data_IF_090667610438
#
_entry.id   IF_090667610438
#
_cell.length_a   1.000
_cell.length_b   1.000
_cell.length_c   1.000
_cell.angle_alpha   90.00
_cell.angle_beta   90.00
_cell.angle_gamma   90.00
#
_symmetry.space_group_name_H-M   'P 1'
#
loop_
_entity.id
_entity.type
_entity.pdbx_description
1 polymer ?
#
# COMPACT_ATOMS: atom_id res chain seq x y z
N UNK A 1 3.62 -16.03 4.89
CA UNK A 1 4.78 -14.64 5.28
C UNK A 1 3.90 -13.37 5.51
N UNK A 2 2.43 -12.61 5.11
CA UNK A 2 1.78 -11.83 5.62
C UNK A 2 0.89 -11.52 6.87
N UNK A 3 0.08 -12.94 6.91
CA UNK A 3 0.09 -12.75 8.08
C UNK A 3 0.74 -12.41 9.23
N UNK A 4 1.86 -13.34 9.11
CA UNK A 4 3.02 -13.75 10.21
C UNK A 4 4.00 -12.36 10.76
N UNK A 5 3.96 -11.28 9.83
CA UNK A 5 4.51 -10.23 9.67
C UNK A 5 3.80 -8.81 10.05
N UNK A 6 2.30 -9.36 10.71
CA UNK A 6 1.13 -8.12 10.40
C UNK A 6 1.16 -6.97 9.25
N UNK A 7 1.43 -7.73 8.32
CA UNK A 7 1.23 -6.62 7.04
C UNK A 7 -0.56 -5.82 6.58
N UNK A 8 -0.08 -5.10 7.35
CA UNK A 8 -1.77 -3.83 7.29
C UNK A 8 -1.62 -3.22 6.52
N UNK A 9 -0.40 -3.11 5.54
CA UNK A 9 -1.03 -2.36 4.27
C UNK A 9 -0.07 -2.53 2.92
N UNK A 10 -0.95 -2.81 1.65
CA UNK A 10 -0.41 -3.00 0.75
C UNK A 10 -0.62 -2.52 -0.49
N UNK A 11 0.38 -1.56 -1.08
CA UNK A 11 1.19 -0.60 -1.83
C UNK A 11 1.18 -1.48 -3.08
N UNK A 12 0.25 -0.91 -4.72
CA UNK A 12 -0.01 -1.39 -5.90
C UNK A 12 0.28 -0.51 -6.27
N UNK A 13 1.13 -0.19 -7.47
CA UNK A 13 1.35 0.51 -8.86
C UNK A 13 0.17 0.25 -9.57
N UNK A 14 -0.14 1.16 -9.77
CA UNK A 14 -1.32 1.72 -10.45
C UNK A 14 -1.02 0.67 -12.52
N UNK A 15 -0.02 0.32 -12.86
CA UNK A 15 0.60 -0.23 -13.86
C UNK A 15 0.44 -1.61 -13.41
N UNK A 16 0.19 -2.32 -12.75
CA UNK A 16 0.58 -3.57 -12.14
C UNK A 16 -1.22 -3.98 -11.83
N UNK A 17 -1.78 -5.12 -11.85
CA UNK A 17 -2.94 -5.96 -12.00
C UNK A 17 -3.21 -5.92 -10.46
N UNK A 18 -4.40 -5.72 -9.46
CA UNK A 18 -4.72 -5.55 -7.75
C UNK A 18 -5.19 -6.54 -7.82
N UNK A 19 -5.38 -7.72 -8.84
CA UNK A 19 -6.21 -9.05 -8.23
C UNK A 19 -5.49 -9.64 -7.26
N UNK A 20 -4.34 -9.67 -7.40
CA UNK A 20 -3.23 -10.86 -6.50
C UNK A 20 -3.20 -9.91 -5.53
N UNK A 21 -3.47 -8.72 -4.99
CA UNK A 21 -3.80 -7.67 -3.61
C UNK A 21 -4.17 -7.57 -3.14
N UNK A 22 -5.63 -8.00 -4.26
CA UNK A 22 -7.30 -8.38 -2.96
C UNK A 22 -7.34 -9.28 -2.66
N UNK A 23 -6.90 -10.55 -2.95
CA UNK A 23 -6.39 -11.76 -2.39
C UNK A 23 -5.58 -11.96 -0.96
N UNK A 24 -4.71 -10.89 -0.90
CA UNK A 24 -4.07 -10.93 0.06
C UNK A 24 -4.59 -10.60 0.99
N UNK A 25 -5.26 -8.76 0.84
CA UNK A 25 -5.86 -8.18 1.71
C UNK A 25 -6.98 -8.61 2.49
N UNK A 26 -8.04 -9.35 1.25
CA UNK A 26 -8.73 -10.27 2.11
C UNK A 26 -8.41 -11.22 3.13
N UNK A 27 -7.25 -11.66 3.16
CA UNK A 27 -6.77 -12.85 3.75
C UNK A 27 -6.00 -12.67 5.03
N UNK A 28 -5.63 -10.73 4.86
CA UNK A 28 -4.59 -10.73 6.04
C UNK A 28 -5.51 -9.43 6.83
N UNK A 29 -6.45 -8.78 6.33
CA UNK A 29 -7.39 -7.88 7.15
C UNK A 29 -6.44 -6.63 6.92
N UNK A 30 -6.15 -6.82 5.84
CA UNK A 30 -4.86 -5.61 5.25
C UNK A 30 -5.29 -4.31 4.45
N UNK A 31 -5.01 -3.36 4.57
CA UNK A 31 -5.46 -2.22 3.42
C UNK A 31 -4.82 -2.24 2.37
N UNK A 32 -5.99 -1.63 0.57
CA UNK A 32 -4.91 -2.02 0.06
C UNK A 32 -4.69 -0.10 -0.77
N UNK A 33 -3.62 0.50 -0.52
CA UNK A 33 -3.81 1.86 -1.38
C UNK A 33 -2.79 1.37 -3.09
N UNK A 34 -3.11 2.05 -4.19
CA UNK A 34 -3.15 1.95 -5.12
C UNK A 34 -2.19 3.22 -5.50
N UNK A 35 -0.90 3.08 -5.67
CA UNK A 35 0.18 4.30 -5.94
C UNK A 35 0.66 4.67 -7.49
N UNK A 36 0.72 5.62 -7.80
CA UNK A 36 0.75 5.96 -9.30
C UNK A 36 2.74 7.08 -9.47
N UNK A 37 3.43 6.38 -9.13
CA UNK A 37 4.97 6.82 -9.30
C UNK A 37 5.15 6.95 -10.32
N UNK A 38 4.80 6.98 -11.68
CA UNK A 38 4.90 7.92 -13.21
C UNK A 38 3.78 8.87 -13.75
N UNK A 39 3.27 9.43 -12.35
CA UNK A 39 2.14 10.48 -11.99
C UNK A 39 2.78 11.67 -12.75
N UNK A 40 2.47 12.36 -14.08
CA UNK A 40 2.58 13.81 -14.26
C UNK A 40 3.18 14.81 -13.51
N UNK A 41 1.86 14.83 -12.04
CA UNK A 41 2.08 15.45 -10.83
C UNK A 41 2.91 14.24 -10.23
N UNK A 42 3.82 14.61 -10.49
CA UNK A 42 5.18 13.94 -9.95
C UNK A 42 5.27 14.46 -7.72
N UNK A 43 5.00 15.41 -7.88
CA UNK A 43 4.90 16.30 -6.30
C UNK A 43 3.29 15.61 -5.34
N UNK A 44 2.77 15.52 -5.92
CA UNK A 44 1.23 14.80 -5.57
C UNK A 44 1.63 13.68 -5.01
N UNK A 45 1.93 13.14 -6.16
CA UNK A 45 2.08 11.70 -6.50
C UNK A 45 2.89 11.35 -5.15
N UNK A 46 4.45 11.58 -5.01
CA UNK A 46 5.35 11.32 -3.90
C UNK A 46 4.89 11.74 -2.76
N UNK A 47 4.32 12.30 -2.66
CA UNK A 47 3.54 13.09 -1.44
C UNK A 47 2.63 12.07 -0.82
N UNK A 48 2.05 11.37 -1.74
CA UNK A 48 0.67 10.49 -1.25
C UNK A 48 1.56 9.17 -1.07
N UNK A 49 2.84 8.93 -1.40
CA UNK A 49 3.53 7.78 -1.62
C UNK A 49 4.25 7.85 -0.37
N UNK A 50 5.05 8.94 0.26
CA UNK A 50 5.57 9.70 1.50
C UNK A 50 4.34 9.20 2.52
N UNK A 51 3.23 9.88 2.28
CA UNK A 51 2.01 9.38 3.40
C UNK A 51 1.46 8.30 3.79
N UNK A 52 1.59 7.52 3.14
CA UNK A 52 0.89 6.22 2.90
C UNK A 52 1.94 5.75 3.65
N UNK A 53 3.37 5.55 3.54
CA UNK A 53 4.00 4.92 4.47
C UNK A 53 4.50 5.46 5.78
N UNK A 54 4.24 6.66 6.00
CA UNK A 54 4.31 7.55 7.24
C UNK A 54 2.96 6.50 7.94
N UNK A 55 2.00 6.51 7.52
CA UNK A 55 0.85 6.03 8.41
C UNK A 55 1.09 4.65 8.17
N UNK A 56 1.26 3.48 7.49
CA UNK A 56 1.49 2.22 7.75
C UNK A 56 2.62 1.63 8.67
N UNK A 57 3.31 2.97 8.84
CA UNK A 57 4.79 2.72 9.75
C UNK A 57 4.21 2.92 11.31
N UNK A 58 3.17 3.93 11.25
CA UNK A 58 2.72 4.55 12.18
C UNK A 58 1.51 3.07 13.31
N UNK A 59 0.73 2.87 11.99
CA UNK A 59 -0.62 1.41 12.56
C UNK A 59 0.44 0.37 13.12
N UNK A 60 1.08 -0.10 12.52
CA UNK A 60 2.02 -1.19 13.17
C UNK A 60 3.11 -0.95 14.38
N UNK A 61 2.93 0.10 14.88
CA UNK A 61 3.92 0.29 15.95
C UNK A 61 3.03 0.18 17.57
N UNK A 62 1.56 0.00 17.66
CA UNK A 62 0.66 -0.12 18.66
C UNK A 62 0.45 -2.04 19.01
#
# INVERSE_FOLDING_TARGET
LAVRENINTIFVQKEYDSRNARTIAEGTGGEIRIIDPLSEDWYSSVTDIIDGLYTSLRTNGK
#
